data_IF_398974535466
#
_entry.id   IF_398974535466
#
_cell.length_a   1.000
_cell.length_b   1.000
_cell.length_c   1.000
_cell.angle_alpha   90.00
_cell.angle_beta   90.00
_cell.angle_gamma   90.00
#
_symmetry.space_group_name_H-M   'P 1'
#
loop_
_entity.id
_entity.type
_entity.pdbx_description
1 polymer ?
#
# COMPACT_ATOMS: atom_id res chain seq x y z
N UNK A 1 -14.94 9.66 16.31
CA UNK A 1 -15.95 9.77 15.63
C UNK A 1 -15.11 9.28 13.98
N UNK A 2 -15.78 8.58 13.29
CA UNK A 2 -14.36 8.26 11.89
C UNK A 2 -14.87 9.15 10.81
N UNK A 3 -16.23 9.62 10.29
CA UNK A 3 -16.73 10.59 9.62
C UNK A 3 -15.98 12.10 9.97
N UNK A 4 -15.73 12.48 8.99
CA UNK A 4 -15.26 14.11 8.70
C UNK A 4 -16.28 15.56 8.86
N UNK A 5 -16.19 16.01 9.72
CA UNK A 5 -17.13 17.13 9.98
C UNK A 5 -16.26 18.31 9.36
N UNK A 6 -16.79 18.68 8.55
CA UNK A 6 -16.48 20.36 8.16
C UNK A 6 -17.13 21.44 9.20
N UNK A 7 -16.44 22.79 9.34
CA UNK A 7 -16.64 23.78 9.81
C UNK A 7 -17.97 24.14 9.52
N UNK A 8 -18.44 24.16 8.04
CA UNK A 8 -19.36 24.33 7.44
C UNK A 8 -20.55 24.44 8.12
N UNK A 9 -20.66 22.92 8.65
CA UNK A 9 -21.98 21.73 9.01
C UNK A 9 -22.31 22.15 10.56
N UNK A 10 -21.48 22.71 10.95
CA UNK A 10 -21.87 23.38 12.32
C UNK A 10 -21.87 24.93 12.67
N UNK A 11 -21.22 25.67 11.98
CA UNK A 11 -21.88 26.82 12.10
C UNK A 11 -22.84 27.38 11.92
N UNK A 12 -23.12 28.70 12.65
CA UNK A 12 -24.69 28.96 12.59
C UNK A 12 -24.69 30.66 10.70
N UNK A 13 -23.50 30.74 10.97
CA UNK A 13 -23.22 32.10 10.24
C UNK A 13 -21.57 32.30 10.25
N UNK A 14 -20.54 32.38 9.43
CA UNK A 14 -19.79 33.57 9.32
C UNK A 14 -20.05 34.89 8.81
N UNK A 15 -19.68 35.65 9.23
CA UNK A 15 -19.56 37.26 9.19
C UNK A 15 -18.04 37.79 9.27
N UNK A 16 -17.81 38.66 8.24
CA UNK A 16 -16.38 40.00 8.30
C UNK A 16 -17.70 41.01 8.89
N UNK A 17 -16.72 41.43 10.17
CA UNK A 17 -16.96 42.34 10.61
C UNK A 17 -15.83 43.69 10.60
N UNK A 18 -16.19 44.93 9.81
CA UNK A 18 -14.71 46.21 9.78
C UNK A 18 -15.15 46.80 10.57
N UNK A 19 -13.95 47.26 11.43
CA UNK A 19 -14.02 48.44 12.95
C UNK A 19 -12.58 49.44 11.90
N UNK A 20 -12.81 50.45 12.26
CA UNK A 20 -11.81 51.52 12.06
C UNK A 20 -10.43 51.10 12.74
N UNK A 21 -10.35 50.51 13.54
CA UNK A 21 -8.98 49.89 14.25
C UNK A 21 -8.84 48.13 14.42
N UNK A 22 -9.71 47.42 13.77
CA UNK A 22 -9.21 46.29 13.66
C UNK A 22 -10.20 45.80 12.62
N UNK A 23 -10.17 44.57 12.14
CA UNK A 23 -11.01 43.50 10.87
C UNK A 23 -10.55 42.10 11.60
N UNK A 24 -11.65 41.40 11.87
CA UNK A 24 -11.68 39.93 11.97
C UNK A 24 -12.98 39.54 11.52
N UNK A 25 -12.72 37.88 11.28
CA UNK A 25 -13.91 37.34 10.36
C UNK A 25 -14.64 36.49 12.16
N UNK A 26 -16.00 37.09 12.23
CA UNK A 26 -16.48 36.28 13.07
C UNK A 26 -17.51 35.07 12.78
N UNK A 27 -17.41 34.33 13.65
CA UNK A 27 -18.80 32.66 12.87
C UNK A 27 -19.31 32.39 14.66
N UNK A 28 -20.15 32.57 14.14
CA UNK A 28 -20.88 31.63 15.37
C UNK A 28 -21.31 29.78 15.27
N UNK A 29 -21.26 29.02 16.28
CA UNK A 29 -21.52 27.90 16.86
C UNK A 29 -23.05 27.67 16.63
N UNK A 30 -23.44 26.95 16.48
CA UNK A 30 -25.07 26.29 16.12
C UNK A 30 -24.54 24.82 17.09
N UNK A 31 -24.51 25.58 18.60
CA UNK A 31 -24.33 23.95 19.66
C UNK A 31 -25.76 23.00 19.59
N UNK A 32 -26.77 23.46 18.76
CA UNK A 32 -28.18 22.53 18.74
C UNK A 32 -27.55 21.38 17.79
N UNK A 33 -27.07 21.72 16.45
CA UNK A 33 -26.59 21.01 15.23
C UNK A 33 -25.35 20.04 15.70
N UNK A 34 -24.69 20.96 16.97
CA UNK A 34 -23.92 19.85 16.95
C UNK A 34 -23.76 18.96 18.48
N UNK A 35 -24.97 19.19 18.96
CA UNK A 35 -25.74 18.19 19.74
C UNK A 35 -26.51 17.04 19.01
N UNK A 36 -27.02 17.64 18.04
CA UNK A 36 -28.23 16.60 16.89
C UNK A 36 -27.41 15.62 16.02
N UNK A 37 -25.99 15.85 16.53
CA UNK A 37 -24.70 15.23 15.33
C UNK A 37 -24.17 14.43 16.33
N UNK A 38 -24.49 14.85 18.07
CA UNK A 38 -23.62 13.91 18.93
C UNK A 38 -22.06 14.09 18.89
N UNK A 39 -21.93 14.70 18.20
CA UNK A 39 -20.36 15.49 18.37
C UNK A 39 -20.11 16.14 19.73
N UNK A 40 -19.22 15.48 20.88
CA UNK A 40 -17.88 15.86 21.51
C UNK A 40 -17.11 16.99 21.31
N UNK A 41 -17.61 17.86 20.86
CA UNK A 41 -16.43 19.04 20.68
C UNK A 41 -16.92 20.32 21.59
N UNK A 42 -15.24 20.98 21.91
CA UNK A 42 -15.72 22.36 22.70
C UNK A 42 -15.60 23.51 21.85
N UNK A 43 -15.48 24.27 22.14
CA UNK A 43 -14.78 25.60 21.24
C UNK A 43 -13.44 25.75 21.19
N UNK A 44 -12.69 25.35 21.91
CA UNK A 44 -11.67 25.18 22.37
C UNK A 44 -10.69 24.08 20.74
N UNK A 45 -11.78 23.29 20.92
CA UNK A 45 -11.15 21.87 20.04
C UNK A 45 -11.17 22.59 18.64
N UNK A 46 -12.46 23.22 18.50
CA UNK A 46 -12.57 24.17 17.35
C UNK A 46 -11.41 25.01 16.64
N UNK A 47 -11.03 25.80 17.69
CA UNK A 47 -10.31 27.02 17.48
C UNK A 47 -8.81 26.19 17.18
N UNK A 48 -8.67 25.23 17.73
CA UNK A 48 -7.11 24.42 17.52
C UNK A 48 -7.73 23.63 15.83
N UNK A 49 -8.24 23.28 15.61
CA UNK A 49 -8.29 22.48 14.96
C UNK A 49 -8.12 23.59 13.35
N UNK A 50 -8.94 24.76 13.82
CA UNK A 50 -8.38 25.74 12.63
C UNK A 50 -7.46 26.41 12.66
N UNK A 51 -6.26 26.45 13.89
CA UNK A 51 -5.23 26.73 13.98
C UNK A 51 -4.57 25.65 13.18
N UNK A 52 -4.61 24.88 12.95
CA UNK A 52 -3.90 23.86 12.48
C UNK A 52 -4.21 23.77 11.43
N UNK A 53 -4.84 24.19 10.58
CA UNK A 53 -5.44 24.05 8.62
C UNK A 53 -4.37 24.79 8.21
N UNK A 54 -3.49 23.81 7.61
CA UNK A 54 -2.53 24.92 6.79
C UNK A 54 -2.98 25.97 6.14
N UNK A 55 -4.06 25.96 5.52
CA UNK A 55 -4.26 27.37 4.49
C UNK A 55 -4.69 28.23 5.52
N UNK A 56 -5.22 27.70 6.50
CA UNK A 56 -5.36 29.03 7.81
C UNK A 56 -4.06 29.52 8.58
N UNK A 57 -3.16 28.78 8.94
CA UNK A 57 -1.56 29.30 9.21
C UNK A 57 -1.05 29.94 8.02
N UNK A 58 -0.94 29.85 6.55
CA UNK A 58 -0.48 30.37 5.69
C UNK A 58 -1.01 31.74 5.50
N UNK A 59 -1.80 32.18 6.03
CA UNK A 59 -2.01 34.11 6.36
C UNK A 59 -1.88 34.53 7.62
N UNK A 60 -1.77 33.70 7.98
CA UNK A 60 -0.75 34.19 9.52
C UNK A 60 -1.48 34.83 10.49
N UNK A 61 -2.97 33.88 10.51
CA UNK A 61 -3.88 34.43 11.15
C UNK A 61 -4.20 34.24 12.78
N UNK A 62 -4.46 35.39 13.81
CA UNK A 62 -4.69 34.57 14.85
C UNK A 62 -6.63 34.49 15.84
N UNK A 63 -6.77 33.04 15.70
CA UNK A 63 -7.82 32.19 16.08
C UNK A 63 -8.11 32.27 17.46
N UNK A 64 -9.10 33.13 18.04
CA UNK A 64 -9.46 33.14 19.48
C UNK A 64 -11.01 32.55 19.41
N UNK A 65 -11.52 31.85 20.74
CA UNK A 65 -12.69 31.81 20.95
C UNK A 65 -12.77 32.88 22.22
N UNK A 66 -14.62 33.32 21.27
CA UNK A 66 -14.92 34.18 22.27
C UNK A 66 -16.25 33.96 22.81
N UNK A 67 -15.64 33.67 24.45
CA UNK A 67 -17.16 33.11 24.97
C UNK A 67 -17.18 31.62 24.88
N UNK A 68 -18.47 31.01 24.64
CA UNK A 68 -18.82 29.70 24.51
C UNK A 68 -19.45 29.54 22.88
N UNK A 69 -19.95 30.40 22.09
CA UNK A 69 -20.69 30.39 21.17
C UNK A 69 -19.60 31.32 19.89
N UNK A 70 -19.02 32.13 19.98
CA UNK A 70 -18.38 32.83 18.98
C UNK A 70 -16.69 32.37 18.86
N UNK A 71 -16.04 32.40 17.39
CA UNK A 71 -14.69 32.42 17.28
C UNK A 71 -14.50 33.27 16.64
N UNK A 72 -13.35 33.75 17.00
CA UNK A 72 -12.88 35.16 16.03
C UNK A 72 -11.43 34.90 15.44
N UNK A 73 -11.50 35.17 14.58
CA UNK A 73 -10.61 35.11 13.20
C UNK A 73 -9.83 36.27 13.17
N UNK A 74 -8.96 36.69 13.71
CA UNK A 74 -8.05 38.22 13.71
C UNK A 74 -6.87 38.02 12.92
N UNK A 75 -7.29 39.15 11.92
CA UNK A 75 -6.07 39.61 11.04
C UNK A 75 -5.42 40.49 11.03
N UNK A 76 -4.07 40.21 11.83
CA UNK A 76 -3.20 40.99 11.81
C UNK A 76 -2.29 41.80 10.68
N UNK A 77 -2.58 43.02 10.98
CA UNK A 77 -2.05 43.46 9.93
C UNK A 77 -0.38 43.24 10.03
N UNK A 78 0.66 42.75 8.77
CA UNK A 78 2.18 42.81 8.87
C UNK A 78 2.07 43.76 8.00
N UNK A 79 3.25 44.73 8.62
CA UNK A 79 3.70 45.89 7.95
C UNK A 79 4.92 45.00 7.08
N UNK A 80 4.53 46.24 6.06
CA UNK A 80 5.60 45.65 4.77
C UNK A 80 7.06 45.70 5.12
N UNK A 81 7.80 44.23 4.50
CA UNK A 81 9.02 44.05 4.66
C UNK A 81 10.14 45.30 4.32
N UNK A 82 10.04 46.19 5.73
CA UNK A 82 11.13 47.71 5.09
C UNK A 82 12.28 47.04 4.84
N UNK A 83 13.56 47.17 3.98
CA UNK A 83 14.52 46.58 3.83
C UNK A 83 14.51 45.70 2.34
N UNK A 84 15.55 45.17 1.95
CA UNK A 84 16.51 44.72 0.63
C UNK A 84 15.84 43.11 0.45
N UNK A 85 14.71 43.30 1.39
CA UNK A 85 14.16 41.63 1.57
C UNK A 85 12.98 41.46 0.40
N UNK A 86 12.62 42.70 -0.33
CA UNK A 86 11.43 42.95 -1.15
C UNK A 86 11.73 42.32 -2.69
N UNK A 87 13.34 41.83 -2.94
CA UNK A 87 13.45 41.71 -4.49
C UNK A 87 13.15 40.96 -4.98
N UNK A 88 13.11 39.75 -4.28
CA UNK A 88 12.56 37.83 -4.83
C UNK A 88 11.30 37.35 -3.88
N UNK A 89 10.50 37.72 -4.44
CA UNK A 89 9.02 37.56 -4.02
C UNK A 89 7.72 37.88 -5.03
N UNK A 90 7.64 37.36 -5.96
CA UNK A 90 6.41 37.39 -7.08
C UNK A 90 5.48 37.61 -6.32
N UNK A 91 4.86 38.30 -5.10
CA UNK A 91 3.28 38.06 -4.20
C UNK A 91 3.32 39.25 -4.21
N UNK A 92 2.22 40.50 -5.02
CA UNK A 92 1.70 41.60 -4.53
C UNK A 92 1.18 41.28 -2.67
N UNK A 93 1.75 41.83 -1.95
CA UNK A 93 1.30 42.02 -0.75
C UNK A 93 -0.50 42.24 -0.64
N UNK A 94 -0.87 41.01 -0.19
CA UNK A 94 -2.33 40.88 -0.29
C UNK A 94 -2.86 41.74 0.86
N UNK A 95 -3.67 42.63 0.45
CA UNK A 95 -4.33 43.44 1.23
C UNK A 95 -5.17 43.12 2.10
N UNK A 96 -5.63 43.22 3.52
CA UNK A 96 -6.30 43.15 4.80
C UNK A 96 -8.11 42.46 4.06
N UNK A 97 -7.98 43.66 3.05
CA UNK A 97 -9.62 42.45 1.97
C UNK A 97 -9.41 41.08 1.63
N UNK A 98 -8.15 41.50 0.76
CA UNK A 98 -8.12 39.61 0.05
C UNK A 98 -8.08 38.94 1.48
N UNK A 99 -6.86 38.90 2.15
CA UNK A 99 -7.15 37.80 3.23
C UNK A 99 -8.63 37.28 3.88
N UNK A 100 -9.02 38.63 3.91
CA UNK A 100 -10.30 38.04 4.84
C UNK A 100 -11.48 37.40 3.47
N UNK A 101 -11.23 37.63 2.53
CA UNK A 101 -11.75 37.12 1.73
C UNK A 101 -11.80 35.58 0.87
N UNK A 102 -10.23 35.51 1.40
CA UNK A 102 -9.55 33.80 0.74
C UNK A 102 -9.80 33.09 2.33
N UNK A 103 -10.46 33.89 3.42
CA UNK A 103 -10.37 33.49 4.93
C UNK A 103 -12.13 32.87 4.82
N UNK A 104 -12.65 33.62 4.38
CA UNK A 104 -14.06 33.01 4.33
C UNK A 104 -14.64 32.04 2.94
N UNK A 105 -13.74 32.23 2.23
CA UNK A 105 -13.59 31.01 1.58
C UNK A 105 -12.80 29.29 2.02
N UNK A 106 -12.27 29.72 2.71
CA UNK A 106 -11.48 29.05 3.35
C UNK A 106 -11.71 28.11 4.38
N UNK A 107 -12.73 28.86 5.11
CA UNK A 107 -13.28 28.30 6.67
C UNK A 107 -13.87 27.39 6.88
N UNK A 108 -15.03 27.10 6.04
CA UNK A 108 -16.00 26.64 5.66
C UNK A 108 -15.45 25.14 5.28
N UNK A 109 -14.43 25.12 4.69
CA UNK A 109 -14.10 23.89 4.25
C UNK A 109 -12.73 23.28 5.57
N UNK A 110 -12.69 23.99 6.59
CA UNK A 110 -11.92 23.27 7.99
C UNK A 110 -12.52 22.17 7.80
N UNK A 111 -11.38 21.15 8.12
CA UNK A 111 -11.85 19.52 8.99
C UNK A 111 -11.77 19.88 10.25
N UNK A 112 -13.16 19.82 11.21
CA UNK A 112 -12.81 20.15 12.63
C UNK A 112 -12.81 19.25 13.19
N UNK A 113 -13.64 17.67 13.03
CA UNK A 113 -13.21 16.52 13.28
C UNK A 113 -13.16 15.04 12.39
N UNK A 114 -13.21 13.89 12.98
CA UNK A 114 -12.80 12.97 12.12
C UNK A 114 -11.21 12.83 11.37
N UNK A 115 -11.62 11.76 10.54
CA UNK A 115 -10.34 11.49 9.87
C UNK A 115 -10.49 11.90 8.55
N UNK A 116 -9.30 12.80 8.06
CA UNK A 116 -9.19 13.39 6.74
C UNK A 116 -9.31 12.79 5.75
N UNK A 117 -8.95 11.37 5.41
CA UNK A 117 -8.86 10.69 4.49
C UNK A 117 -10.60 9.71 4.63
N UNK A 118 -11.13 10.07 5.50
CA UNK A 118 -12.41 9.30 5.48
C UNK A 118 -13.22 10.32 4.90
N UNK A 119 -13.97 9.71 3.73
CA UNK A 119 -14.80 10.30 2.93
C UNK A 119 -16.48 10.00 3.61
N UNK A 120 -16.88 9.34 4.13
CA UNK A 120 -18.31 9.09 4.36
C UNK A 120 -18.06 7.92 5.29
N UNK A 121 -18.77 7.93 5.90
CA UNK A 121 -19.46 6.97 6.74
C UNK A 121 -20.76 6.37 7.02
N UNK A 122 -21.58 4.91 6.82
CA UNK A 122 -23.04 4.58 6.61
C UNK A 122 -23.22 3.84 7.91
N UNK A 123 -24.15 3.41 8.47
CA UNK A 123 -24.12 2.49 9.50
C UNK A 123 -25.30 2.16 8.87
N UNK A 124 -24.96 0.33 8.88
CA UNK A 124 -25.71 -0.64 8.04
C UNK A 124 -26.18 -1.92 8.96
N UNK A 125 -27.23 -1.96 9.10
CA UNK A 125 -28.22 -2.97 10.55
C UNK A 125 -28.50 -4.10 9.06
N UNK A 126 -27.68 -5.20 9.98
CA UNK A 126 -28.46 -6.28 9.28
C UNK A 126 -29.48 -7.00 9.52
N UNK A 127 -30.29 -7.63 8.73
CA UNK A 127 -31.50 -7.93 8.75
C UNK A 127 -31.96 -9.37 9.57
N UNK A 128 -30.66 -10.06 9.73
CA UNK A 128 -30.90 -11.12 10.83
C UNK A 128 -30.35 -10.85 11.97
N UNK A 129 -30.82 -11.26 13.19
CA UNK A 129 -30.16 -11.32 14.34
C UNK A 129 -29.23 -12.48 14.86
N UNK A 130 -27.93 -12.06 15.31
CA UNK A 130 -26.57 -13.08 15.85
C UNK A 130 -27.44 -14.24 16.49
N UNK A 131 -26.75 -15.11 16.55
CA UNK A 131 -26.56 -16.22 17.63
C UNK A 131 -26.98 -15.68 18.92
N UNK A 132 -26.81 -14.48 18.97
CA UNK A 132 -27.12 -14.39 20.44
C UNK A 132 -28.19 -13.53 20.75
N UNK A 133 -29.08 -13.32 19.76
CA UNK A 133 -30.13 -12.08 19.58
C UNK A 133 -30.16 -10.73 19.17
N UNK A 134 -28.81 -10.50 19.31
CA UNK A 134 -28.70 -8.97 18.93
C UNK A 134 -28.45 -9.20 17.59
N UNK A 135 -28.91 -7.59 17.37
CA UNK A 135 -28.75 -7.53 15.30
C UNK A 135 -27.30 -6.53 15.44
N UNK A 136 -26.37 -7.33 14.94
CA UNK A 136 -25.27 -6.83 14.55
C UNK A 136 -25.21 -5.55 13.62
N UNK A 137 -24.62 -4.62 14.27
CA UNK A 137 -24.86 -2.82 13.81
C UNK A 137 -22.89 -2.99 12.84
N UNK A 138 -23.10 -2.85 11.58
CA UNK A 138 -21.88 -2.94 10.90
C UNK A 138 -21.60 -1.31 10.57
N UNK A 139 -20.28 -0.20 10.57
CA UNK A 139 -20.25 0.98 9.72
C UNK A 139 -19.40 0.59 8.62
N UNK A 140 -19.64 0.77 7.48
CA UNK A 140 -19.12 1.11 6.41
C UNK A 140 -19.08 2.35 6.59
N UNK A 141 -17.08 2.49 6.37
CA UNK A 141 -16.34 3.32 5.81
C UNK A 141 -15.45 3.82 4.48
N UNK A 142 -16.13 4.69 3.91
CA UNK A 142 -15.79 5.09 2.55
C UNK A 142 -14.24 6.09 2.36
N UNK A 143 -12.93 5.47 2.52
CA UNK A 143 -11.83 6.66 2.46
C UNK A 143 -10.46 5.08 2.87
N UNK A 144 -9.76 6.32 3.53
CA UNK A 144 -8.10 5.78 3.78
C UNK A 144 -8.10 5.80 5.44
N UNK A 145 -7.25 5.28 5.90
CA UNK A 145 -7.20 4.98 7.16
C UNK A 145 -7.29 3.74 7.93
N UNK A 146 -7.27 2.73 7.88
CA UNK A 146 -7.69 1.37 8.57
C UNK A 146 -7.05 1.45 9.85
N UNK A 147 -5.87 1.70 10.12
CA UNK A 147 -4.91 1.93 11.77
C UNK A 147 -5.78 2.93 12.31
N UNK A 148 -6.33 4.53 11.58
CA UNK A 148 -6.75 5.01 12.46
C UNK A 148 -8.68 4.67 13.19
N UNK A 149 -8.87 4.21 11.72
CA UNK A 149 -10.51 3.64 11.93
C UNK A 149 -10.26 2.52 13.02
N UNK A 150 -9.32 1.77 13.41
CA UNK A 150 -9.30 0.52 14.37
C UNK A 150 -8.84 1.25 15.72
N UNK A 151 -8.46 1.97 15.76
CA UNK A 151 -7.71 2.45 17.07
C UNK A 151 -9.26 3.28 17.71
N UNK A 152 -10.12 3.74 16.85
CA UNK A 152 -11.28 4.23 17.12
C UNK A 152 -11.97 4.18 18.54
N UNK A 153 -12.36 4.68 19.56
CA UNK A 153 -12.75 4.26 20.72
C UNK A 153 -14.59 3.21 20.18
N UNK A 154 -14.71 2.61 20.56
CA UNK A 154 -16.57 2.03 20.12
C UNK A 154 -16.27 1.00 19.09
N UNK A 155 -14.87 1.06 18.38
CA UNK A 155 -14.84 -0.26 17.06
C UNK A 155 -14.21 -1.56 17.81
N UNK A 156 -14.41 -2.28 17.27
CA UNK A 156 -14.17 -3.90 17.22
C UNK A 156 -12.90 -4.01 16.48
N UNK A 157 -11.25 -3.41 16.64
CA UNK A 157 -10.37 -3.24 15.93
C UNK A 157 -10.24 -5.18 15.20
N UNK A 158 -10.43 -6.05 16.28
CA UNK A 158 -10.22 -7.41 15.70
C UNK A 158 -10.97 -8.00 14.18
N UNK A 159 -12.01 -7.35 14.22
CA UNK A 159 -13.03 -7.62 13.44
C UNK A 159 -13.50 -6.26 11.93
N UNK A 160 -11.97 -5.56 12.09
CA UNK A 160 -12.33 -4.63 11.06
C UNK A 160 -11.47 -4.87 9.68
N UNK A 161 -12.09 -4.76 8.87
CA UNK A 161 -11.53 -4.91 7.37
C UNK A 161 -11.16 -4.07 6.62
N UNK A 162 -10.35 -3.65 5.37
CA UNK A 162 -10.25 -3.07 4.16
C UNK A 162 -10.31 -3.65 3.25
N UNK A 163 -10.71 -3.44 2.12
CA UNK A 163 -10.59 -3.69 0.66
C UNK A 163 -9.32 -3.53 0.04
N UNK A 164 -8.35 -2.67 0.61
CA UNK A 164 -7.23 -2.70 0.50
C UNK A 164 -6.21 -3.23 0.55
N UNK A 165 -5.80 -3.99 -0.29
CA UNK A 165 -4.67 -4.71 -0.10
C UNK A 165 -3.52 -4.20 0.95
N UNK A 166 -3.04 -3.04 -0.19
CA UNK A 166 -1.84 -2.59 0.36
C UNK A 166 -1.75 -1.66 1.85
N UNK A 167 -3.06 -0.97 2.07
CA UNK A 167 -3.23 -0.95 3.32
C UNK A 167 -3.11 -1.90 4.64
N UNK A 168 -4.13 -2.97 3.98
CA UNK A 168 -4.01 -3.91 4.94
C UNK A 168 -2.80 -4.70 5.35
N UNK A 169 -1.86 -4.45 4.47
CA UNK A 169 -0.37 -5.09 4.55
C UNK A 169 0.87 -3.98 5.32
N UNK A 170 0.31 -2.46 4.97
CA UNK A 170 1.37 -1.85 5.86
C UNK A 170 0.85 -1.57 7.61
N UNK A 171 -0.53 -1.95 7.27
CA UNK A 171 -1.35 -1.66 9.48
C UNK A 171 -1.13 -3.27 9.95
N UNK A 172 -1.34 -4.52 9.16
CA UNK A 172 -1.53 -5.98 9.60
C UNK A 172 -0.25 -6.43 9.58
N UNK A 173 0.52 -6.17 8.17
CA UNK A 173 1.70 -7.51 7.95
C UNK A 173 1.34 -8.24 6.46
N UNK A 174 2.03 -9.02 5.96
CA UNK A 174 2.00 -9.65 4.50
C UNK A 174 1.16 -10.79 4.29
N UNK A 175 0.61 -11.54 5.42
CA UNK A 175 0.24 -12.70 5.85
C UNK A 175 -1.82 -12.01 5.89
N UNK A 176 -1.65 -10.79 6.31
CA UNK A 176 -3.32 -10.55 6.00
C UNK A 176 -3.34 -10.18 4.78
N UNK A 177 -2.43 -9.42 4.09
CA UNK A 177 -2.75 -8.75 3.03
C UNK A 177 -2.88 -10.10 1.65
N UNK A 178 -2.00 -11.37 2.17
CA UNK A 178 -2.58 -12.67 1.21
C UNK A 178 -3.98 -12.87 1.64
N UNK A 179 -4.81 -12.59 2.92
CA UNK A 179 -5.53 -13.37 3.05
C UNK A 179 -6.96 -12.23 2.50
N UNK A 180 -6.57 -11.08 2.55
CA UNK A 180 -7.32 -9.79 2.14
C UNK A 180 -7.30 -10.53 0.50
N UNK A 181 -6.16 -10.72 -0.55
CA UNK A 181 -6.48 -10.76 -1.82
C UNK A 181 -7.36 -11.83 -2.13
N UNK A 182 -7.56 -13.18 -1.17
CA UNK A 182 -8.22 -14.21 -1.56
C UNK A 182 -9.74 -14.12 -0.99
N UNK A 183 -9.80 -13.45 -0.15
CA UNK A 183 -11.05 -12.64 -0.12
C UNK A 183 -11.87 -12.16 -0.98
N UNK A 184 -11.19 -10.84 -1.51
CA UNK A 184 -11.40 -9.92 -2.28
C UNK A 184 -11.66 -10.52 -3.84
N UNK A 185 -10.65 -11.22 -4.15
CA UNK A 185 -11.14 -12.34 -5.55
C UNK A 185 -12.51 -12.77 -5.33
N UNK A 186 -12.00 -13.84 -4.45
CA UNK A 186 -13.51 -14.73 -4.18
C UNK A 186 -14.59 -13.63 -4.04
N UNK A 187 -14.74 -12.65 -3.07
CA UNK A 187 -16.04 -11.91 -3.36
C UNK A 187 -16.21 -11.54 -4.85
N UNK A 188 -15.43 -11.13 -5.91
CA UNK A 188 -16.15 -10.69 -6.79
C UNK A 188 -16.48 -11.94 -7.79
N UNK A 189 -15.22 -12.95 -7.94
CA UNK A 189 -15.69 -14.16 -8.94
C UNK A 189 -16.75 -15.13 -7.92
N UNK A 190 -17.44 -14.80 -7.26
CA UNK A 190 -18.30 -15.87 -6.63
C UNK A 190 -19.36 -16.46 -7.04
N UNK A 191 -19.78 -15.55 -8.22
CA UNK A 191 -20.60 -16.07 -9.19
C UNK A 191 -19.88 -17.39 -10.18
N UNK A 192 -18.80 -17.24 -10.27
CA UNK A 192 -18.35 -18.38 -11.08
C UNK A 192 -17.72 -20.02 -10.21
N UNK A 193 -17.98 -20.79 -10.21
CA UNK A 193 -17.89 -21.89 -9.11
C UNK A 193 -15.99 -22.16 -9.35
N UNK A 194 -15.16 -21.56 -9.02
CA UNK A 194 -13.69 -21.79 -9.30
C UNK A 194 -13.01 -22.37 -7.90
N UNK A 195 -12.77 -23.44 -7.57
CA UNK A 195 -11.66 -23.67 -6.58
C UNK A 195 -10.92 -23.00 -5.70
N UNK A 196 -11.33 -22.83 -4.28
CA UNK A 196 -10.42 -21.48 -3.74
C UNK A 196 -8.89 -22.04 -3.99
N UNK A 197 -8.87 -22.89 -3.83
CA UNK A 197 -6.97 -23.42 -4.43
C UNK A 197 -6.35 -22.66 -4.98
N UNK A 198 -6.99 -22.48 -6.45
CA UNK A 198 -6.64 -21.51 -7.81
C UNK A 198 -6.40 -20.28 -6.59
N UNK A 199 -7.56 -19.97 -6.10
CA UNK A 199 -6.99 -18.11 -5.50
C UNK A 199 -6.02 -18.09 -4.57
N UNK A 200 -6.16 -19.08 -4.14
CA UNK A 200 -5.05 -19.29 -2.86
C UNK A 200 -3.29 -19.62 -3.11
N UNK A 201 -3.64 -20.31 -4.38
CA UNK A 201 -2.19 -20.18 -5.24
C UNK A 201 -1.70 -19.00 -5.79
N UNK A 202 -2.42 -18.23 -6.45
CA UNK A 202 -2.37 -17.11 -6.53
C UNK A 202 -1.90 -15.92 -5.98
N UNK A 203 -2.73 -15.59 -4.39
CA UNK A 203 -1.90 -15.01 -3.61
C UNK A 203 -1.06 -15.34 -3.05
N UNK A 204 -0.25 -16.56 -2.69
CA UNK A 204 1.06 -17.17 -2.37
C UNK A 204 1.99 -16.42 -3.45
N UNK A 205 2.01 -16.42 -4.73
CA UNK A 205 2.42 -16.10 -5.92
C UNK A 205 2.85 -14.59 -5.89
N UNK A 206 2.36 -13.78 -5.51
CA UNK A 206 2.08 -12.39 -5.11
C UNK A 206 2.82 -11.91 -3.66
N UNK A 207 2.57 -13.00 -2.96
CA UNK A 207 3.28 -12.58 -1.51
C UNK A 207 4.44 -13.51 -1.54
N UNK A 208 4.89 -14.40 -1.48
CA UNK A 208 6.18 -15.09 -0.99
C UNK A 208 7.70 -14.60 -0.93
N UNK A 209 7.57 -13.19 -1.96
CA UNK A 209 8.72 -12.38 -1.58
C UNK A 209 8.69 -11.25 -0.32
N UNK A 210 7.59 -11.96 0.44
CA UNK A 210 7.60 -10.70 1.67
C UNK A 210 6.62 -9.53 1.49
N UNK A 211 6.72 -9.49 0.30
CA UNK A 211 6.14 -8.25 -0.09
C UNK A 211 4.47 -8.24 -1.51
N UNK A 212 3.60 -7.44 -1.21
CA UNK A 212 2.66 -7.43 -2.51
C UNK A 212 2.81 -6.90 -4.08
N UNK A 213 3.18 -7.61 -4.46
CA UNK A 213 4.02 -8.03 -5.73
C UNK A 213 2.35 -7.65 -6.64
N UNK A 214 2.28 -6.91 -7.13
CA UNK A 214 1.41 -7.04 -8.82
C UNK A 214 1.89 -8.25 -10.00
N UNK A 215 1.25 -8.75 -10.64
CA UNK A 215 1.32 -8.99 -12.02
C UNK A 215 0.78 -8.31 -12.96
N UNK A 216 2.54 -7.24 -12.70
CA UNK A 216 2.65 -6.51 -14.25
C UNK A 216 3.58 -6.15 -14.00
N UNK A 217 4.72 -5.50 -15.18
CA UNK A 217 6.01 -5.60 -15.79
C UNK A 217 6.94 -5.49 -14.42
N UNK A 218 6.36 -4.67 -13.57
CA UNK A 218 7.26 -4.17 -12.33
C UNK A 218 7.04 -4.85 -11.35
N UNK A 219 6.09 -6.05 -11.44
CA UNK A 219 6.53 -7.15 -10.04
C UNK A 219 6.85 -8.05 -10.67
N UNK A 220 6.49 -8.60 -12.00
CA UNK A 220 7.38 -9.73 -12.78
C UNK A 220 8.75 -9.64 -12.66
N UNK A 221 9.45 -8.35 -12.82
CA UNK A 221 11.32 -7.86 -12.75
C UNK A 221 11.23 -8.44 -11.20
N UNK A 222 10.62 -8.01 -10.06
CA UNK A 222 10.83 -8.61 -8.88
C UNK A 222 10.62 -9.74 -8.57
N UNK A 223 10.16 -10.71 -9.29
CA UNK A 223 9.86 -12.07 -8.65
C UNK A 223 11.03 -12.82 -9.67
N UNK A 224 10.95 -12.91 -10.83
CA UNK A 224 11.63 -13.44 -11.33
C UNK A 224 13.66 -12.76 -12.00
N UNK A 225 14.41 -13.95 -12.20
CA UNK A 225 15.49 -13.24 -12.25
C UNK A 225 15.90 -13.72 -14.18
N UNK A 226 15.05 -14.64 -14.56
CA UNK A 226 15.19 -14.94 -16.02
C UNK A 226 15.23 -13.35 -17.22
N UNK A 227 16.33 -13.16 -17.40
CA UNK A 227 16.04 -12.59 -18.58
C UNK A 227 15.28 -12.18 -20.23
N UNK A 228 15.38 -13.79 -20.83
CA UNK A 228 14.89 -13.70 -21.64
C UNK A 228 12.84 -14.00 -21.54
N UNK A 229 12.83 -14.83 -19.90
CA UNK A 229 11.22 -14.60 -19.80
C UNK A 229 10.32 -13.00 -19.45
N UNK A 230 11.36 -12.57 -18.91
CA UNK A 230 11.31 -10.63 -18.73
C UNK A 230 10.80 -10.20 -20.41
N UNK A 231 12.48 -10.46 -20.83
CA UNK A 231 12.45 -9.81 -21.98
C UNK A 231 11.15 -9.95 -23.56
N UNK A 232 10.28 -11.03 -23.18
CA UNK A 232 9.53 -11.64 -24.13
C UNK A 232 7.89 -11.47 -23.45
N UNK A 233 8.04 -10.41 -22.13
CA UNK A 233 6.48 -9.88 -22.00
C UNK A 233 6.38 -8.73 -21.96
N UNK A 234 7.27 -7.59 -21.35
CA UNK A 234 7.62 -6.48 -22.54
C UNK A 234 9.08 -5.70 -22.15
N UNK A 235 8.89 -4.71 -22.91
CA UNK A 235 10.24 -3.84 -22.64
C UNK A 235 11.52 -4.23 -23.34
N UNK A 236 11.08 -6.11 -24.25
CA UNK A 236 12.69 -6.23 -24.46
C UNK A 236 14.13 -5.42 -24.96
N UNK A 237 14.04 -4.48 -25.47
CA UNK A 237 15.25 -3.98 -25.47
C UNK A 237 15.80 -3.66 -24.15
N UNK A 238 15.38 -2.93 -23.54
CA UNK A 238 15.19 -1.86 -22.02
C UNK A 238 16.16 -3.39 -21.18
N UNK A 239 15.60 -4.93 -21.08
CA UNK A 239 15.62 -5.85 -20.47
C UNK A 239 16.94 -6.57 -20.96
N UNK A 240 17.11 -6.82 -22.21
CA UNK A 240 18.35 -6.87 -22.83
C UNK A 240 19.54 -6.24 -23.00
N UNK A 241 19.55 -4.64 -23.02
CA UNK A 241 20.93 -4.07 -22.61
C UNK A 241 21.25 -3.78 -21.24
N UNK A 242 19.51 -3.94 -20.73
CA UNK A 242 20.25 -3.75 -19.20
C UNK A 242 21.37 -5.14 -18.39
N UNK A 243 20.80 -6.16 -19.50
CA UNK A 243 21.67 -7.70 -18.60
C UNK A 243 22.52 -7.80 -19.39
N UNK A 244 22.88 -6.95 -20.53
CA UNK A 244 24.28 -6.96 -21.41
C UNK A 244 25.47 -5.79 -20.60
N UNK A 245 25.10 -4.89 -19.64
CA UNK A 245 25.43 -4.22 -19.02
C UNK A 245 26.08 -5.06 -17.86
N UNK A 246 24.89 -5.44 -17.32
CA UNK A 246 24.91 -6.04 -15.99
C UNK A 246 25.73 -7.43 -15.58
N UNK A 247 26.30 -7.63 -16.95
CA UNK A 247 26.84 -8.95 -16.94
C UNK A 247 25.94 -9.98 -16.63
N UNK A 248 24.75 -10.43 -17.02
CA UNK A 248 23.78 -11.06 -16.40
C UNK A 248 23.91 -12.79 -16.96
N UNK A 249 23.81 -13.81 -15.90
CA UNK A 249 23.49 -15.12 -16.46
C UNK A 249 22.56 -15.85 -16.47
N UNK A 250 21.75 -15.93 -17.59
CA UNK A 250 20.34 -16.60 -17.07
C UNK A 250 21.07 -18.01 -17.25
N UNK A 251 19.84 -19.14 -16.53
CA UNK A 251 20.07 -20.51 -15.84
C UNK A 251 18.98 -21.19 -17.09
N UNK A 252 18.13 -20.95 -17.84
CA UNK A 252 17.71 -21.14 -18.56
C UNK A 252 16.55 -22.31 -17.51
N UNK A 253 16.35 -22.05 -16.97
CA UNK A 253 15.31 -23.28 -15.81
C UNK A 253 13.53 -22.91 -16.12
N UNK A 254 13.32 -22.05 -16.79
CA UNK A 254 12.03 -21.29 -16.82
C UNK A 254 11.66 -22.14 -17.97
N UNK A 255 10.43 -22.25 -18.16
CA UNK A 255 9.80 -22.62 -19.38
C UNK A 255 9.27 -21.98 -20.65
N UNK A 256 9.49 -20.61 -20.08
CA UNK A 256 9.49 -19.43 -21.60
C UNK A 256 10.96 -19.62 -22.06
N UNK A 257 12.02 -19.58 -21.57
CA UNK A 257 13.31 -19.75 -21.94
C UNK A 257 13.49 -21.12 -22.84
N UNK A 258 13.44 -22.07 -21.98
CA UNK A 258 13.35 -23.56 -22.45
C UNK A 258 12.98 -24.09 -23.64
N UNK A 259 11.57 -23.04 -23.83
CA UNK A 259 10.50 -23.30 -25.38
C UNK A 259 11.75 -22.42 -26.50
N UNK A 260 12.07 -20.88 -26.17
CA UNK A 260 12.68 -19.85 -26.83
C UNK A 260 13.62 -20.64 -27.44
N UNK A 261 14.52 -21.70 -26.99
CA UNK A 261 15.98 -22.39 -26.84
C UNK A 261 15.90 -23.82 -27.70
N UNK A 262 14.64 -24.00 -27.59
CA UNK A 262 14.33 -25.39 -28.34
C UNK A 262 14.53 -26.74 -27.30
N UNK A 263 14.63 -26.05 -25.87
CA UNK A 263 15.07 -27.16 -24.75
C UNK A 263 13.97 -28.30 -24.48
N UNK A 264 14.03 -29.36 -23.47
CA UNK A 264 13.12 -29.59 -22.46
C UNK A 264 12.84 -29.45 -21.13
N UNK A 265 11.34 -28.98 -21.04
CA UNK A 265 11.18 -28.01 -19.53
C UNK A 265 10.92 -28.84 -18.66
N UNK A 266 11.19 -28.63 -17.68
CA UNK A 266 11.28 -29.19 -16.39
C UNK A 266 10.01 -29.84 -15.80
N UNK A 267 8.82 -29.05 -16.21
CA UNK A 267 7.86 -29.35 -15.65
C UNK A 267 6.96 -30.64 -16.37
N UNK A 268 6.15 -31.43 -16.12
CA UNK A 268 5.60 -32.26 -16.51
C UNK A 268 6.11 -33.74 -17.05
N UNK A 269 6.00 -34.21 -18.05
CA UNK A 269 6.87 -35.01 -18.09
C UNK A 269 8.51 -35.13 -18.39
N UNK A 270 8.96 -33.75 -18.03
CA UNK A 270 10.33 -33.43 -18.09
C UNK A 270 10.48 -33.43 -16.81
N UNK A 271 10.36 -33.66 -15.83
CA UNK A 271 10.31 -33.44 -14.22
C UNK A 271 11.38 -34.72 -13.55
N UNK A 272 10.88 -35.82 -14.48
CA UNK A 272 11.44 -36.93 -14.54
C UNK A 272 12.39 -37.88 -15.33
N UNK A 273 13.40 -38.33 -15.64
CA UNK A 273 14.59 -38.95 -16.22
C UNK A 273 14.29 -40.37 -16.19
N UNK A 274 14.00 -41.03 -17.68
CA UNK A 274 13.86 -42.51 -17.18
C UNK A 274 15.06 -43.57 -17.55
N UNK A 275 15.48 -44.17 -16.98
CA UNK A 275 16.55 -44.67 -16.70
C UNK A 275 16.28 -46.15 -17.04
N UNK A 276 17.39 -46.37 -18.48
CA UNK A 276 16.71 -48.39 -19.01
C UNK A 276 17.96 -48.99 -17.89
N UNK A 277 17.45 -49.98 -17.08
CA UNK A 277 18.32 -50.60 -16.69
C UNK A 277 19.55 -51.89 -17.96
N UNK A 278 20.46 -52.09 -17.34
CA UNK A 278 20.91 -52.39 -18.36
C UNK A 278 21.96 -53.90 -18.26
N UNK A 279 21.24 -54.22 -17.08
CA UNK A 279 21.59 -55.50 -16.36
C UNK A 279 22.80 -56.14 -16.36
N UNK A 280 23.89 -54.91 -16.42
CA UNK A 280 25.05 -55.30 -16.06
C UNK A 280 25.20 -55.75 -14.78
N UNK A 281 26.44 -56.63 -14.54
CA UNK A 281 26.56 -57.49 -12.85
C UNK A 281 28.28 -56.57 -12.06
N UNK A 282 28.57 -56.50 -11.30
CA UNK A 282 29.51 -55.88 -10.61
C UNK A 282 30.89 -56.84 -11.35
N UNK A 283 30.58 -57.93 -11.61
CA UNK A 283 31.56 -58.84 -11.93
C UNK A 283 32.02 -58.81 -14.10
N UNK A 284 31.30 -58.04 -14.36
CA UNK A 284 31.05 -57.72 -15.74
C UNK A 284 31.97 -56.38 -16.00
N UNK A 285 32.45 -55.36 -14.67
CA UNK A 285 32.98 -54.29 -14.87
C UNK A 285 34.21 -54.53 -13.74
N UNK A 286 35.01 -55.12 -14.04
CA UNK A 286 36.09 -55.24 -13.99
C UNK A 286 37.37 -54.77 -14.60
N UNK A 287 38.53 -54.13 -14.37
CA UNK A 287 39.92 -53.58 -14.64
C UNK A 287 40.02 -55.10 -15.37
N UNK A 288 40.12 -55.40 -16.47
CA UNK A 288 40.32 -56.57 -17.45
C UNK A 288 42.29 -56.51 -17.39
N UNK A 289 42.98 -57.61 -16.80
CA UNK A 289 44.39 -57.84 -16.34
C UNK A 289 44.76 -57.56 -17.91
N UNK A 290 45.77 -56.45 -18.24
CA UNK A 290 46.09 -56.66 -19.80
C UNK A 290 46.96 -57.29 -20.57
N UNK A 291 46.84 -57.98 -21.44
CA UNK A 291 47.70 -59.23 -21.78
C UNK A 291 49.09 -58.90 -21.63
N UNK A 292 49.82 -58.04 -21.56
CA UNK A 292 51.33 -58.02 -21.64
C UNK A 292 51.29 -58.31 -19.52
N UNK A 293 50.77 -58.16 -18.83
CA UNK A 293 50.68 -58.47 -17.61
C UNK A 293 50.55 -59.71 -17.02
N UNK A 294 49.79 -60.53 -17.82
CA UNK A 294 49.57 -62.15 -17.65
C UNK A 294 50.94 -62.57 -18.51
N UNK A 295 51.27 -62.04 -19.68
CA UNK A 295 52.48 -62.28 -20.26
C UNK A 295 53.96 -62.65 -19.34
N UNK A 296 53.80 -61.23 -18.40
CA UNK A 296 55.14 -60.92 -17.91
C UNK A 296 55.60 -61.70 -16.75
N UNK A 297 54.42 -62.49 -16.28
CA UNK A 297 53.93 -62.94 -15.10
C UNK A 297 54.10 -64.43 -15.56
N UNK A 298 54.19 -64.85 -17.05
CA UNK A 298 53.81 -66.49 -16.88
C UNK A 298 56.15 -66.24 -17.48
N UNK A 299 56.76 -65.51 -17.49
CA UNK A 299 58.00 -65.59 -17.93
C UNK A 299 58.91 -66.40 -16.21
N UNK A 300 59.79 -67.13 -16.73
CA UNK A 300 60.63 -67.73 -15.61
C UNK A 300 61.49 -66.78 -15.10
N UNK A 301 61.45 -66.34 -13.65
CA UNK A 301 61.88 -65.55 -12.66
C UNK A 301 63.92 -65.52 -12.84
N UNK A 302 64.21 -66.66 -14.02
CA UNK A 302 65.42 -66.69 -13.65
C UNK A 302 65.99 -65.17 -15.23
N UNK A 303 64.79 -65.06 -15.62
CA UNK A 303 65.28 -64.08 -17.30
C UNK A 303 64.60 -62.68 -16.63
N UNK A 304 64.16 -62.44 -15.52
CA UNK A 304 63.55 -60.81 -15.27
C UNK A 304 64.62 -60.39 -13.99
N UNK A 305 65.72 -61.03 -13.61
CA UNK A 305 66.69 -60.83 -12.91
C UNK A 305 68.14 -60.20 -13.67
N UNK A 306 67.95 -59.87 -14.96
CA UNK A 306 68.86 -59.59 -15.68
C UNK A 306 68.62 -58.17 -17.11
N UNK A 307 68.31 -57.24 -15.87
CA UNK A 307 67.93 -56.07 -16.88
C UNK A 307 67.79 -55.31 -15.31
#
# INVERSE_FOLDING_TARGET
>A
MIEKTYLRDIIAYIEDVWSVTSSYVNMRINWDTVMKLGLRLTTQDITFAIAKSKAVKALGVQVAPVGKTHIRVNVQYVPEPRGKAALNKTRKPLEIFDIIQDLKRILPNVVVKGYPDCARAIVKKDDKPDATGREPVSVLVEGYGLKNCMTTEGVDGLRTRSNNVMEAKDVLGIEAARSTIIAEISSVMGGMDIDPRHMQLLADVMTYKGDVLGITRFGLAKMRDSVLQLASFEKTPDHLFNAAVGMKRDRIEGVSECIILGQVMSIGTGAMKVVRKLGITEAEHGRKKSAFESAFASLPKTIAAAA
#
